data_IF_977803876938
#
_entry.id   IF_977803876938
#
_cell.length_a   1.000
_cell.length_b   1.000
_cell.length_c   1.000
_cell.angle_alpha   90.00
_cell.angle_beta   90.00
_cell.angle_gamma   90.00
#
_symmetry.space_group_name_H-M   'P 1'
#
loop_
_entity.id
_entity.type
_entity.pdbx_description
1 polymer ?
#
# COMPACT_ATOMS: atom_id res chain seq x y z
N UNK A 1 -15.04 -3.19 -18.53
CA UNK A 1 -13.54 -2.62 -18.48
C UNK A 1 -12.97 -2.90 -17.19
N UNK A 2 -11.82 -3.22 -16.82
CA UNK A 2 -11.29 -3.48 -15.58
C UNK A 2 -10.62 -2.23 -15.18
N UNK A 3 -10.80 -2.10 -13.84
CA UNK A 3 -10.29 -1.01 -13.06
C UNK A 3 -8.49 -0.87 -12.94
N UNK A 4 -7.61 -0.33 -13.16
CA UNK A 4 -6.29 -0.59 -12.56
C UNK A 4 -5.94 0.43 -11.53
N UNK A 5 -6.46 -0.98 -10.48
CA UNK A 5 -6.00 -0.39 -8.70
C UNK A 5 -4.62 0.12 -8.83
N UNK A 6 -4.86 0.70 -7.58
CA UNK A 6 -3.48 1.27 -7.17
C UNK A 6 -2.61 0.42 -6.06
N UNK A 7 -1.31 0.84 -5.95
CA UNK A 7 -0.79 -0.35 -5.24
C UNK A 7 -0.94 -0.67 -3.88
N UNK A 8 -1.71 0.39 -2.92
CA UNK A 8 -1.96 0.44 -1.84
C UNK A 8 -3.76 -0.04 -1.87
N UNK A 9 -4.39 0.41 -2.90
CA UNK A 9 -5.85 -0.55 -3.08
C UNK A 9 -5.39 -2.26 -2.93
N UNK A 10 -4.63 -2.29 -4.05
CA UNK A 10 -4.31 -4.01 -3.96
C UNK A 10 -4.03 -4.44 -2.84
N UNK A 11 -3.09 -3.84 -2.32
CA UNK A 11 -2.17 -4.67 -1.37
C UNK A 11 -3.26 -4.90 -0.10
N UNK A 12 -3.61 -3.79 0.68
CA UNK A 12 -4.44 -3.27 1.76
C UNK A 12 -6.03 -3.97 1.39
N UNK A 13 -6.23 -4.52 0.14
CA UNK A 13 -7.54 -5.82 0.25
C UNK A 13 -7.03 -6.76 0.00
N UNK A 14 -5.98 -7.23 -0.34
CA UNK A 14 -5.17 -8.63 0.19
C UNK A 14 -4.99 -8.61 1.69
N UNK A 15 -4.74 -7.88 2.37
CA UNK A 15 -4.05 -7.33 3.96
C UNK A 15 -5.37 -7.63 4.38
N UNK A 16 -6.45 -6.63 4.04
CA UNK A 16 -7.60 -6.84 4.83
C UNK A 16 -8.49 -8.00 4.51
N UNK A 17 -8.38 -8.29 3.79
CA UNK A 17 -9.33 -9.99 3.28
C UNK A 17 -9.13 -10.98 4.15
N UNK A 18 -7.41 -11.31 4.19
CA UNK A 18 -6.91 -12.19 4.99
C UNK A 18 -5.81 -12.40 6.12
N UNK A 19 -6.53 -11.23 6.61
CA UNK A 19 -5.12 -11.03 8.16
C UNK A 19 -6.50 -11.89 9.00
N UNK A 20 -7.49 -12.34 8.94
CA UNK A 20 -8.23 -12.96 9.91
C UNK A 20 -7.95 -14.62 9.55
N UNK A 21 -7.77 -14.94 8.51
CA UNK A 21 -6.75 -16.40 7.95
C UNK A 21 -5.55 -16.31 8.78
N UNK A 22 -4.65 -14.91 8.52
CA UNK A 22 -3.32 -14.66 9.43
C UNK A 22 -3.20 -15.11 10.71
N UNK A 23 -4.45 -14.20 11.39
CA UNK A 23 -4.19 -14.28 12.94
C UNK A 23 -5.01 -15.76 13.51
N UNK A 24 -5.43 -16.30 12.60
CA UNK A 24 -6.03 -17.95 12.91
C UNK A 24 -5.21 -18.85 12.77
N UNK A 25 -4.11 -18.87 11.83
CA UNK A 25 -2.78 -19.49 11.53
C UNK A 25 -1.63 -18.81 13.19
N UNK A 26 -1.83 -17.94 14.14
CA UNK A 26 -0.55 -17.71 15.18
C UNK A 26 -1.37 -18.79 16.07
N UNK A 27 -3.17 -18.90 16.05
CA UNK A 27 -3.46 -20.15 17.19
C UNK A 27 -3.01 -21.32 17.52
N UNK A 28 -2.84 -21.89 16.00
CA UNK A 28 -2.17 -23.37 16.11
C UNK A 28 -1.22 -23.79 16.14
N UNK A 29 -0.43 -24.28 17.14
CA UNK A 29 0.92 -24.24 17.69
C UNK A 29 1.83 -25.66 16.11
N UNK A 30 0.87 -26.42 15.71
CA UNK A 30 0.83 -27.01 14.64
C UNK A 30 1.55 -26.69 13.48
N UNK A 31 1.03 -25.32 13.52
CA UNK A 31 1.04 -24.68 12.27
C UNK A 31 2.57 -23.17 12.44
N UNK A 32 2.56 -23.34 14.03
CA UNK A 32 3.49 -22.49 14.27
C UNK A 32 5.42 -22.35 13.92
N UNK A 33 5.76 -23.41 13.32
CA UNK A 33 6.67 -23.90 12.74
C UNK A 33 6.91 -22.98 11.31
N UNK A 34 6.83 -21.69 11.45
CA UNK A 34 7.91 -20.53 10.57
C UNK A 34 6.61 -19.83 9.10
N UNK A 35 4.86 -20.65 9.50
CA UNK A 35 4.62 -19.64 7.67
C UNK A 35 3.82 -18.46 8.04
N UNK A 36 4.76 -17.66 8.02
CA UNK A 36 4.97 -16.13 7.53
C UNK A 36 4.09 -15.78 6.30
N UNK A 37 3.69 -17.31 5.27
CA UNK A 37 3.36 -17.06 3.92
C UNK A 37 1.57 -17.48 3.85
N UNK A 38 1.03 -16.57 3.69
CA UNK A 38 -0.13 -17.14 3.50
C UNK A 38 -0.31 -17.14 1.78
N UNK A 39 -1.30 -18.54 1.46
CA UNK A 39 -1.83 -18.67 0.14
C UNK A 39 -2.91 -17.52 -0.32
N UNK A 40 -3.02 -17.13 -1.18
CA UNK A 40 -4.01 -15.80 -1.61
C UNK A 40 -4.52 -16.19 -2.80
N UNK A 41 -5.79 -16.04 -3.51
CA UNK A 41 -6.97 -15.83 -4.66
C UNK A 41 -6.30 -15.02 -5.03
N UNK A 42 -5.56 -14.61 -6.09
CA UNK A 42 -5.57 -13.73 -7.17
C UNK A 42 -6.84 -13.60 -7.84
N UNK A 43 -7.63 -14.12 -8.19
CA UNK A 43 -8.99 -14.48 -9.09
C UNK A 43 -9.99 -14.13 -8.04
N UNK A 44 -10.00 -14.26 -7.06
CA UNK A 44 -10.88 -13.66 -5.92
C UNK A 44 -10.80 -12.04 -5.37
N UNK A 45 -9.51 -11.89 -5.25
CA UNK A 45 -8.75 -10.41 -5.26
C UNK A 45 -9.23 -9.31 -6.18
N UNK A 46 -8.87 -9.93 -7.53
CA UNK A 46 -9.04 -9.10 -8.88
C UNK A 46 -10.87 -8.83 -8.89
N UNK A 47 -11.58 -9.82 -8.29
CA UNK A 47 -13.05 -9.64 -8.23
C UNK A 47 -13.37 -8.60 -7.56
N UNK A 48 -12.82 -8.46 -6.34
CA UNK A 48 -12.63 -7.52 -5.06
C UNK A 48 -12.81 -6.14 -5.90
N UNK A 49 -11.82 -5.77 -6.65
CA UNK A 49 -11.08 -4.78 -6.94
C UNK A 49 -11.71 -4.59 -8.65
N UNK A 50 -12.60 -4.91 -8.51
CA UNK A 50 -13.11 -5.41 -10.35
C UNK A 50 -11.79 -5.21 -11.81
N UNK A 51 -11.05 -5.84 -11.09
CA UNK A 51 -9.60 -5.40 -11.97
C UNK A 51 -9.30 -6.92 -12.50
N UNK A 52 -8.18 -6.89 -13.69
CA UNK A 52 -7.84 -8.31 -14.48
C UNK A 52 -7.18 -9.20 -13.57
N UNK A 53 -7.49 -10.38 -13.20
CA UNK A 53 -6.85 -11.31 -12.40
C UNK A 53 -4.95 -11.59 -12.87
N UNK A 54 -5.37 -12.07 -14.30
CA UNK A 54 -3.78 -11.91 -14.48
C UNK A 54 -2.86 -10.47 -14.29
N UNK A 55 -3.54 -9.50 -14.20
CA UNK A 55 -2.55 -8.23 -13.61
C UNK A 55 -2.31 -8.08 -12.82
N UNK A 56 -3.59 -8.65 -11.90
CA UNK A 56 -3.30 -9.01 -10.33
C UNK A 56 -1.90 -9.92 -10.13
N UNK A 57 -1.95 -10.93 -10.45
CA UNK A 57 -1.15 -12.09 -10.43
C UNK A 57 0.34 -11.72 -11.17
N UNK A 58 0.48 -11.11 -11.97
CA UNK A 58 1.70 -10.33 -12.88
C UNK A 58 2.41 -9.10 -12.29
N UNK A 59 1.40 -8.29 -11.68
CA UNK A 59 1.74 -7.17 -10.73
C UNK A 59 2.42 -7.66 -9.35
N UNK A 60 1.86 -8.38 -8.68
CA UNK A 60 2.10 -9.20 -7.31
C UNK A 60 3.57 -9.98 -7.75
N UNK A 61 3.95 -10.35 -8.88
CA UNK A 61 4.82 -11.50 -9.47
C UNK A 61 6.40 -10.92 -9.65
N UNK A 62 5.71 -9.85 -10.75
CA UNK A 62 6.98 -9.38 -11.62
C UNK A 62 7.12 -8.08 -10.98
N UNK A 63 6.94 -7.08 -10.47
CA UNK A 63 6.70 -5.88 -9.71
C UNK A 63 7.11 -6.03 -8.75
N UNK A 64 6.06 -5.85 -7.44
CA UNK A 64 5.69 -5.77 -6.07
C UNK A 64 6.65 -6.85 -5.53
N UNK A 65 7.09 -8.35 -5.83
CA UNK A 65 7.77 -9.33 -5.22
C UNK A 65 9.30 -8.88 -5.25
N UNK A 66 9.43 -8.03 -5.91
CA UNK A 66 10.93 -7.27 -6.93
C UNK A 66 11.25 -5.92 -5.79
N UNK A 67 10.11 -5.31 -5.85
CA UNK A 67 9.97 -3.90 -5.63
C UNK A 67 10.21 -4.23 -3.57
N UNK A 68 9.37 -5.32 -3.01
CA UNK A 68 9.23 -5.44 -2.01
C UNK A 68 9.68 -6.66 -1.07
N UNK A 69 11.67 -6.98 -1.99
CA UNK A 69 12.23 -7.71 -1.58
C UNK A 69 13.21 -7.33 -0.38
N UNK A 70 13.66 -8.04 0.59
CA UNK A 70 15.01 -7.70 1.22
C UNK A 70 15.46 -9.34 1.56
N UNK A 71 17.32 -9.29 1.86
CA UNK A 71 18.28 -9.87 1.88
C UNK A 71 18.36 -10.47 3.79
N UNK A 72 17.74 -10.88 3.95
CA UNK A 72 18.11 -11.66 5.33
C UNK A 72 20.23 -12.30 5.90
N UNK A 73 20.14 -12.89 5.16
CA UNK A 73 21.58 -13.02 5.39
C UNK A 73 22.22 -13.65 3.82
N UNK A 74 23.40 -13.72 3.88
CA UNK A 74 23.86 -14.36 2.12
C UNK A 74 23.05 -15.24 1.84
N UNK A 75 22.22 -15.05 0.32
CA UNK A 75 21.00 -16.23 -0.12
C UNK A 75 20.36 -16.42 0.41
N UNK A 76 19.89 -15.64 1.50
CA UNK A 76 18.40 -15.50 1.88
C UNK A 76 17.72 -14.53 1.12
N UNK A 77 16.87 -14.47 0.52
CA UNK A 77 16.10 -13.21 -0.05
C UNK A 77 14.82 -14.12 0.23
N UNK A 78 14.23 -13.02 0.92
CA UNK A 78 12.92 -12.79 1.09
C UNK A 78 11.98 -11.78 0.35
N UNK A 79 10.62 -12.37 -0.55
CA UNK A 79 10.55 -11.31 -1.15
C UNK A 79 8.27 -12.09 -0.53
N UNK A 80 7.90 -10.47 -1.06
CA UNK A 80 6.52 -10.08 -0.42
C UNK A 80 5.58 -11.27 -1.16
N UNK A 81 5.72 -12.01 -2.06
CA UNK A 81 4.77 -12.87 -2.79
C UNK A 81 6.60 -13.65 -3.97
N UNK A 82 5.61 -15.08 -3.47
CA UNK A 82 6.19 -16.19 -3.89
C UNK A 82 5.43 -16.85 -4.87
N UNK A 83 5.59 -17.57 -5.75
CA UNK A 83 4.93 -18.27 -6.52
C UNK A 83 3.96 -19.50 -5.69
N UNK A 84 5.34 -19.77 -5.19
CA UNK A 84 5.21 -21.55 -4.26
C UNK A 84 5.57 -21.79 -3.37
N UNK A 85 5.05 -21.89 -2.11
CA UNK A 85 6.43 -21.66 -0.82
C UNK A 85 5.53 -22.89 0.29
N UNK A 86 6.29 -24.55 0.41
CA UNK A 86 5.72 -25.85 0.94
C UNK A 86 4.50 -26.57 0.12
N UNK A 87 4.19 -26.07 -1.11
CA UNK A 87 3.40 -26.78 -2.34
C UNK A 87 2.15 -25.80 -1.98
N UNK A 88 1.99 -24.92 -1.55
CA UNK A 88 1.14 -23.90 -1.57
C UNK A 88 1.22 -23.12 -2.69
N UNK A 89 0.32 -22.63 -3.40
CA UNK A 89 0.78 -21.55 -4.35
C UNK A 89 0.36 -20.26 -4.36
N UNK A 90 0.72 -19.23 -4.70
CA UNK A 90 0.79 -17.73 -4.54
C UNK A 90 0.09 -17.23 -3.27
N UNK A 91 1.90 -17.77 -2.96
CA UNK A 91 1.71 -17.20 -1.52
C UNK A 91 2.10 -15.32 -1.42
N UNK A 92 1.81 -14.64 -0.13
CA UNK A 92 2.06 -13.73 0.44
C UNK A 92 2.74 -13.52 1.69
N UNK A 93 4.02 -12.68 1.46
CA UNK A 93 4.68 -12.99 2.92
C UNK A 93 4.09 -11.81 3.90
N UNK A 94 3.10 -12.33 5.04
CA UNK A 94 1.49 -11.22 5.41
C UNK A 94 2.66 -10.27 6.42
N UNK A 95 3.52 -10.71 7.05
CA UNK A 95 4.60 -9.34 7.76
C UNK A 95 5.18 -8.03 7.28
N UNK A 96 5.36 -8.72 5.45
CA UNK A 96 6.08 -7.83 4.68
C UNK A 96 5.19 -6.77 3.90
N UNK A 97 3.67 -7.46 3.26
CA UNK A 97 2.30 -7.02 3.19
C UNK A 97 2.00 -5.74 4.36
N UNK A 98 1.74 -6.13 5.69
CA UNK A 98 1.81 -5.48 6.43
C UNK A 98 2.72 -4.06 6.45
N UNK A 99 3.80 -4.48 6.22
CA UNK A 99 4.97 -2.78 6.45
C UNK A 99 4.84 -2.55 5.67
N UNK A 100 4.28 -2.90 3.82
CA UNK A 100 4.10 -2.06 2.88
C UNK A 100 2.67 -1.45 3.19
N UNK A 101 1.53 -1.95 3.38
CA UNK A 101 0.46 -0.92 3.29
C UNK A 101 0.85 0.12 4.53
N UNK A 102 1.21 -0.15 5.46
CA UNK A 102 1.47 0.70 6.60
C UNK A 102 2.22 1.65 5.88
N UNK A 103 3.23 1.89 5.28
CA UNK A 103 4.32 3.34 4.57
C UNK A 103 3.73 3.23 3.56
N UNK A 104 3.11 2.70 2.48
CA UNK A 104 2.34 3.06 1.55
C UNK A 104 0.85 4.34 2.40
N UNK A 105 0.30 3.51 3.30
CA UNK A 105 -0.25 4.67 4.11
C UNK A 105 -0.06 5.88 4.64
N UNK A 106 1.11 5.82 5.11
CA UNK A 106 1.84 7.20 5.60
C UNK A 106 2.17 7.91 4.73
N UNK A 107 2.53 7.59 3.38
CA UNK A 107 3.19 8.19 2.64
C UNK A 107 1.89 9.10 1.81
N UNK A 108 0.81 8.11 1.78
CA UNK A 108 -0.47 9.07 0.76
C UNK A 108 -0.82 9.93 2.32
N UNK A 109 -0.79 9.80 3.52
CA UNK A 109 -1.17 10.88 4.83
C UNK A 109 -0.22 12.10 4.54
N UNK A 110 1.08 11.69 4.41
CA UNK A 110 2.15 12.46 4.62
C UNK A 110 1.71 13.91 3.57
N UNK A 111 1.59 13.20 2.19
CA UNK A 111 1.21 13.98 0.78
C UNK A 111 -0.04 14.77 1.01
N UNK A 112 -1.32 14.18 1.82
CA UNK A 112 -2.04 14.83 2.19
C UNK A 112 -2.06 16.09 2.98
N UNK A 113 -1.15 15.92 4.35
CA UNK A 113 -0.74 17.09 5.24
C UNK A 113 -0.18 18.42 4.25
N UNK A 114 0.82 17.97 3.80
CA UNK A 114 1.33 18.60 2.39
C UNK A 114 0.70 19.49 1.85
N UNK A 115 -0.13 19.20 1.21
CA UNK A 115 -0.79 19.67 0.02
C UNK A 115 -2.08 20.66 0.85
N UNK A 116 -2.55 20.16 2.57
CA UNK A 116 -3.35 21.22 3.19
C UNK A 116 -2.55 22.55 3.58
N UNK A 117 -1.17 22.08 3.91
CA UNK A 117 -0.56 23.12 4.25
C UNK A 117 0.03 24.11 3.33
N UNK A 118 0.21 23.75 2.22
CA UNK A 118 0.35 24.65 0.80
C UNK A 118 -0.75 25.27 0.39
N UNK A 119 -2.30 24.93 0.65
CA UNK A 119 -3.36 25.50 0.09
C UNK A 119 -3.48 26.68 1.19
N UNK A 120 -3.23 26.24 2.70
CA UNK A 120 -3.51 27.41 3.64
C UNK A 120 -2.79 28.29 3.40
N UNK A 121 -0.96 28.18 2.80
CA UNK A 121 -0.01 29.13 2.98
C UNK A 121 -0.37 29.77 1.54
N UNK A 122 -1.37 29.64 0.37
CA UNK A 122 -1.57 30.02 -0.86
C UNK A 122 -2.75 31.36 0.09
N UNK A 123 -3.61 30.59 0.80
CA UNK A 123 -4.78 32.13 0.73
C UNK A 123 -4.25 33.00 2.19
N UNK A 124 -3.24 32.88 2.91
CA UNK A 124 -2.45 33.47 3.88
C UNK A 124 -1.73 34.28 3.03
N UNK A 125 -1.12 34.04 1.53
CA UNK A 125 -0.21 35.01 0.98
C UNK A 125 -1.01 35.73 0.43
N UNK A 126 -2.31 35.40 -0.36
CA UNK A 126 -3.58 36.40 -1.50
C UNK A 126 -4.17 37.08 -0.59
N UNK A 127 -4.25 36.80 0.86
CA UNK A 127 -5.29 37.68 2.03
C UNK A 127 -4.35 39.32 2.25
N UNK A 128 -2.50 38.41 2.31
CA UNK A 128 -1.48 40.04 3.13
C UNK A 128 -1.57 40.34 1.68
N UNK A 129 -1.29 39.97 0.91
CA UNK A 129 -1.77 40.89 -0.65
C UNK A 129 -2.36 41.56 -0.86
N UNK A 130 -3.86 41.14 -0.53
CA UNK A 130 -5.17 41.66 -1.03
C UNK A 130 -5.21 43.02 0.08
N UNK A 131 -4.71 42.89 1.64
CA UNK A 131 -4.51 44.17 2.28
C UNK A 131 -3.43 45.38 2.13
N UNK A 132 -2.47 44.37 1.51
CA UNK A 132 -1.18 45.50 1.53
C UNK A 132 -1.59 46.28 0.11
N UNK A 133 -1.87 45.81 -0.65
CA UNK A 133 -3.38 46.36 -1.77
C UNK A 133 -4.02 47.34 -1.30
N UNK A 134 -4.87 46.68 -0.67
CA UNK A 134 -5.97 48.10 -0.64
C UNK A 134 -5.41 49.43 0.27
N UNK A 135 -4.52 49.08 1.35
CA UNK A 135 -3.76 50.05 2.02
C UNK A 135 -3.35 51.25 1.45
N UNK A 136 -2.24 50.10 -0.21
CA UNK A 136 -1.98 51.37 -0.62
C UNK A 136 -2.57 52.22 -1.92
N UNK A 137 -3.79 51.50 -2.13
CA UNK A 137 -4.34 52.10 -3.17
C UNK A 137 -6.08 53.04 -2.22
N UNK A 138 -6.00 52.50 -1.07
CA UNK A 138 -6.46 53.47 -0.28
C UNK A 138 -6.65 54.52 0.30
N UNK A 139 -4.87 54.53 0.69
CA UNK A 139 -4.14 55.73 0.96
C UNK A 139 -4.08 56.78 0.27
N UNK A 140 -4.04 56.60 -1.31
CA UNK A 140 -4.05 57.47 -2.18
C UNK A 140 -5.30 58.38 -3.01
N UNK A 141 -6.14 57.70 -2.26
CA UNK A 141 -7.56 59.05 -1.86
C UNK A 141 -7.87 59.53 -0.76
#
# INVERSE_FOLDING_TARGET
>A
MYKNPTDLELLECIYNHYRAEFELYDSDETIRDGKIYVPIDCKLIAGKLRADPELVFGRLYYHLANVYKYQQSKGVEVKLFEFEVDKQRHCIQFPVLASAVANLKADHQRYKHSLVASIFAVVVAVGAAAITAYDVFGSKT
#
